data_IF_012404535254
#
_entry.id   IF_012404535254
#
_cell.length_a   1.000
_cell.length_b   1.000
_cell.length_c   1.000
_cell.angle_alpha   90.00
_cell.angle_beta   90.00
_cell.angle_gamma   90.00
#
_symmetry.space_group_name_H-M   'P 1'
#
loop_
_entity.id
_entity.type
_entity.pdbx_description
1 polymer ?
#
# COMPACT_ATOMS: atom_id res chain seq x y z
N UNK A 1 -5.95 16.72 -24.36
CA UNK A 1 -7.54 16.44 -23.55
C UNK A 1 -7.65 16.66 -22.29
N UNK A 2 -8.77 17.90 -22.06
CA UNK A 2 -8.46 17.97 -20.68
C UNK A 2 -7.57 18.90 -19.61
N UNK A 3 -7.84 20.09 -20.19
CA UNK A 3 -6.99 21.03 -19.18
C UNK A 3 -8.21 21.61 -17.86
N UNK A 4 -8.00 21.21 -16.58
CA UNK A 4 -8.62 21.30 -15.29
C UNK A 4 -8.53 21.97 -15.03
N UNK A 5 -10.08 23.36 -15.13
CA UNK A 5 -9.79 24.33 -14.90
C UNK A 5 -9.78 24.92 -13.43
N UNK A 6 -8.73 25.32 -13.38
CA UNK A 6 -9.05 25.70 -11.57
C UNK A 6 -9.69 27.09 -11.39
N UNK A 7 -10.95 26.59 -11.24
CA UNK A 7 -12.02 27.47 -10.07
C UNK A 7 -11.63 27.80 -8.81
N UNK A 8 -11.15 29.29 -9.52
CA UNK A 8 -11.03 30.09 -8.20
C UNK A 8 -12.31 30.09 -7.38
N UNK A 9 -12.97 29.61 -5.85
CA UNK A 9 -14.16 29.75 -5.31
C UNK A 9 -13.56 31.04 -4.35
N UNK A 10 -13.71 32.76 -4.96
CA UNK A 10 -14.25 33.09 -3.83
C UNK A 10 -15.40 33.51 -3.69
N UNK A 11 -15.10 33.24 -2.14
CA UNK A 11 -16.19 33.05 -0.80
C UNK A 11 -16.46 34.48 -0.38
N UNK A 12 -16.97 35.04 -1.13
CA UNK A 12 -17.78 36.71 -0.74
C UNK A 12 -18.84 36.21 0.29
N UNK A 13 -18.32 36.67 1.75
CA UNK A 13 -18.79 36.62 3.03
C UNK A 13 -19.48 38.33 3.14
N UNK A 14 -20.39 38.73 2.68
CA UNK A 14 -21.04 40.05 3.38
C UNK A 14 -22.06 39.54 4.56
N UNK A 15 -21.68 39.70 5.67
CA UNK A 15 -22.49 39.78 7.32
C UNK A 15 -21.51 40.48 7.94
N UNK A 16 -21.79 42.18 8.13
CA UNK A 16 -21.24 43.07 8.87
C UNK A 16 -22.63 42.69 10.43
N UNK A 17 -22.09 41.85 11.40
CA UNK A 17 -22.66 42.04 12.83
C UNK A 17 -21.58 41.36 13.77
N UNK A 18 -21.17 42.93 14.52
CA UNK A 18 -19.83 42.48 15.75
C UNK A 18 -19.31 41.37 16.46
N UNK A 19 -18.19 41.60 15.65
CA UNK A 19 -17.24 40.14 15.95
C UNK A 19 -16.64 41.53 16.59
N UNK A 20 -16.32 41.81 17.91
CA UNK A 20 -15.65 41.71 19.17
C UNK A 20 -15.59 40.28 20.08
N UNK A 21 -15.00 39.55 19.18
CA UNK A 21 -13.76 38.39 19.72
C UNK A 21 -12.76 38.79 19.95
N UNK A 22 -12.32 38.94 21.21
CA UNK A 22 -10.65 39.04 21.33
C UNK A 22 -10.14 38.54 20.64
N UNK A 23 -8.62 38.63 20.25
CA UNK A 23 -7.83 38.55 19.39
C UNK A 23 -7.73 36.84 19.99
N UNK A 24 -7.22 36.74 21.60
CA UNK A 24 -7.56 35.25 21.95
C UNK A 24 -8.67 34.32 21.81
N UNK A 25 -9.49 34.74 21.40
CA UNK A 25 -10.72 33.61 21.17
C UNK A 25 -10.85 33.43 19.53
N UNK A 26 -10.17 34.41 18.97
CA UNK A 26 -9.58 33.60 17.62
C UNK A 26 -8.64 32.64 17.33
N UNK A 27 -7.32 32.84 18.44
CA UNK A 27 -6.66 31.88 18.32
C UNK A 27 -7.11 30.93 19.18
N UNK A 28 -7.86 31.03 19.85
CA UNK A 28 -8.19 29.30 20.74
C UNK A 28 -9.27 28.84 19.68
N UNK A 29 -10.18 29.14 19.00
CA UNK A 29 -10.60 28.49 17.83
C UNK A 29 -9.87 28.07 16.54
N UNK A 30 -8.86 28.87 16.30
CA UNK A 30 -7.98 28.54 15.08
C UNK A 30 -7.49 26.87 15.65
N UNK A 31 -6.73 26.84 16.82
CA UNK A 31 -6.13 25.67 17.52
C UNK A 31 -6.93 24.80 17.87
N UNK A 32 -7.63 25.09 17.90
CA UNK A 32 -9.33 23.76 18.15
C UNK A 32 -9.75 22.81 16.81
N UNK A 33 -9.49 24.06 15.84
CA UNK A 33 -10.13 23.21 14.55
C UNK A 33 -8.45 22.53 14.05
N UNK A 34 -7.29 23.08 14.36
CA UNK A 34 -6.36 22.41 13.39
C UNK A 34 -6.48 20.99 14.53
N UNK A 35 -6.30 21.12 15.68
CA UNK A 35 -6.05 20.38 16.87
C UNK A 35 -7.27 19.06 15.93
N UNK A 36 -8.04 19.34 16.23
CA UNK A 36 -9.33 18.58 15.67
C UNK A 36 -9.25 17.70 14.26
N UNK A 37 -8.43 18.84 13.23
CA UNK A 37 -8.42 17.83 11.93
C UNK A 37 -7.20 17.11 11.99
N UNK A 38 -5.98 16.97 12.85
CA UNK A 38 -5.00 16.41 12.94
C UNK A 38 -4.89 15.12 13.67
N UNK A 39 -6.26 15.24 14.56
CA UNK A 39 -6.77 14.13 14.90
C UNK A 39 -7.55 13.11 14.16
N UNK A 40 -8.40 13.86 13.54
CA UNK A 40 -9.15 12.79 12.13
C UNK A 40 -8.55 12.45 11.45
N UNK A 41 -7.21 13.16 10.94
CA UNK A 41 -6.67 12.41 10.25
C UNK A 41 -5.60 11.64 10.59
N UNK A 42 -4.96 11.52 11.41
CA UNK A 42 -4.04 10.58 12.43
C UNK A 42 -5.22 9.24 12.36
N UNK A 43 -6.20 9.28 12.74
CA UNK A 43 -7.52 8.47 13.07
C UNK A 43 -7.71 7.92 11.32
N UNK A 44 -7.96 8.45 10.38
CA UNK A 44 -7.83 7.70 9.30
C UNK A 44 -6.81 7.22 8.42
N UNK A 45 -5.68 7.71 8.88
CA UNK A 45 -4.33 6.96 8.49
C UNK A 45 -3.91 5.75 9.05
N UNK A 46 -4.37 5.33 10.65
CA UNK A 46 -4.44 4.00 11.18
C UNK A 46 -5.73 3.26 10.65
N UNK A 47 -6.79 3.64 10.33
CA UNK A 47 -7.93 2.93 9.66
C UNK A 47 -7.56 2.29 8.33
N UNK A 48 -6.60 3.64 7.45
CA UNK A 48 -6.31 2.88 5.80
C UNK A 48 -5.04 1.55 6.43
N UNK A 49 -4.47 1.60 7.58
CA UNK A 49 -3.27 0.87 8.15
C UNK A 49 -3.92 -1.03 7.88
N UNK A 50 -5.22 -0.67 8.36
CA UNK A 50 -6.10 -2.10 8.98
C UNK A 50 -6.56 -2.83 7.05
N UNK A 51 -6.43 -1.85 6.04
CA UNK A 51 -7.52 -2.00 5.05
C UNK A 51 -5.83 -2.28 4.36
N UNK A 52 -4.89 -1.83 4.60
CA UNK A 52 -3.57 -2.10 3.85
C UNK A 52 -3.28 -3.43 3.83
N UNK A 53 -2.98 -3.93 5.68
CA UNK A 53 -2.50 -5.11 6.18
C UNK A 53 -3.52 -6.12 5.73
N UNK A 54 -4.73 -6.16 5.62
CA UNK A 54 -6.06 -6.98 4.98
C UNK A 54 -5.17 -7.74 3.46
N UNK A 55 -4.85 -6.49 2.29
CA UNK A 55 -4.24 -6.85 0.93
C UNK A 55 -2.91 -7.51 0.97
N UNK A 56 -2.25 -7.02 1.94
CA UNK A 56 -0.47 -7.84 2.45
C UNK A 56 -1.10 -9.04 2.60
N UNK A 57 -2.55 -9.42 3.46
CA UNK A 57 -2.34 -10.60 3.37
C UNK A 57 -2.77 -11.19 2.41
N UNK A 58 -3.71 -11.04 1.75
CA UNK A 58 -4.21 -11.74 0.36
C UNK A 58 -3.16 -12.15 -0.84
N UNK A 59 -2.47 -10.79 -0.97
CA UNK A 59 -1.52 -11.42 -1.77
C UNK A 59 -0.17 -12.48 -1.59
N UNK A 60 0.06 -11.99 -0.23
CA UNK A 60 0.79 -13.08 0.48
C UNK A 60 0.61 -14.66 0.20
N UNK A 61 -1.42 -14.71 0.60
CA UNK A 61 -1.33 -16.02 0.18
C UNK A 61 -1.36 -16.73 -1.31
N UNK A 62 -2.22 -15.35 -2.36
CA UNK A 62 -2.00 -15.25 -3.12
C UNK A 62 -0.17 -16.44 -3.87
N UNK A 63 0.37 -15.42 -3.59
CA UNK A 63 1.93 -16.00 -3.93
C UNK A 63 2.50 -17.42 -3.47
N UNK A 64 1.99 -17.57 -2.02
CA UNK A 64 2.37 -18.98 -1.64
C UNK A 64 1.35 -20.16 -2.56
N UNK A 65 0.34 -19.51 -2.56
CA UNK A 65 -0.75 -20.98 -3.69
C UNK A 65 0.34 -20.87 -4.61
N UNK A 66 0.40 -19.95 -5.74
CA UNK A 66 1.41 -20.04 -6.94
C UNK A 66 2.77 -20.82 -6.76
N UNK A 67 3.48 -20.46 -5.47
CA UNK A 67 4.80 -21.09 -4.95
C UNK A 67 4.58 -22.58 -5.35
N UNK A 68 3.49 -22.85 -4.35
CA UNK A 68 3.30 -24.53 -4.41
C UNK A 68 3.33 -24.91 -5.85
N UNK A 69 2.38 -24.44 -6.76
CA UNK A 69 2.45 -25.03 -8.48
C UNK A 69 3.99 -24.43 -8.75
N UNK A 70 4.75 -23.85 -8.49
CA UNK A 70 6.13 -23.75 -9.21
C UNK A 70 7.02 -24.29 -8.52
N UNK A 71 6.70 -25.13 -7.67
CA UNK A 71 7.70 -26.22 -7.03
C UNK A 71 7.34 -27.38 -7.52
N UNK A 72 6.14 -27.92 -7.79
CA UNK A 72 5.58 -29.09 -8.19
C UNK A 72 6.28 -28.77 -9.78
N UNK A 73 6.33 -28.10 -10.20
CA UNK A 73 6.63 -28.13 -11.93
C UNK A 73 8.34 -28.14 -11.78
N UNK A 74 8.84 -27.19 -10.63
CA UNK A 74 10.36 -28.04 -10.31
C UNK A 74 10.62 -29.43 -10.44
N UNK A 75 9.79 -30.25 -9.70
CA UNK A 75 9.88 -31.47 -9.51
C UNK A 75 9.56 -32.23 -11.18
N UNK A 76 8.96 -31.59 -11.83
CA UNK A 76 8.56 -32.34 -12.93
C UNK A 76 9.36 -32.18 -14.17
N UNK A 77 10.18 -30.70 -14.04
CA UNK A 77 11.20 -30.32 -14.69
C UNK A 77 12.33 -30.92 -14.64
N UNK A 78 12.70 -31.28 -13.68
CA UNK A 78 13.93 -32.19 -12.93
C UNK A 78 13.66 -33.73 -13.34
N UNK A 79 12.76 -34.02 -13.20
CA UNK A 79 12.37 -35.41 -14.00
C UNK A 79 12.37 -36.23 -15.55
N UNK A 80 11.76 -34.79 -16.10
CA UNK A 80 11.32 -34.60 -17.30
C UNK A 80 13.36 -34.40 -18.31
N UNK A 81 13.98 -33.60 -17.23
CA UNK A 81 15.71 -33.59 -17.99
C UNK A 81 16.17 -34.89 -17.77
N UNK A 82 15.93 -35.45 -16.30
CA UNK A 82 16.70 -37.05 -16.20
C UNK A 82 15.75 -37.78 -17.30
N UNK A 83 14.79 -37.84 -17.70
CA UNK A 83 14.15 -38.44 -18.71
C UNK A 83 14.83 -38.23 -20.13
N UNK A 84 15.17 -37.28 -20.33
CA UNK A 84 15.47 -36.64 -21.90
C UNK A 84 17.40 -36.85 -21.82
N UNK A 85 17.95 -37.00 -21.00
CA UNK A 85 19.30 -37.71 -20.69
C UNK A 85 19.52 -39.32 -20.88
N UNK A 86 18.39 -40.01 -20.99
CA UNK A 86 18.10 -41.40 -20.97
C UNK A 86 18.20 -41.56 -22.72
N UNK A 87 17.81 -40.78 -23.76
CA UNK A 87 17.70 -40.44 -25.19
C UNK A 87 19.18 -41.01 -26.06
N UNK A 88 19.82 -41.54 -26.15
CA UNK A 88 21.07 -42.18 -27.46
C UNK A 88 20.95 -41.16 -27.99
N UNK A 89 19.72 -41.15 -29.39
CA UNK A 89 19.73 -40.10 -30.35
C UNK A 89 18.60 -39.34 -29.60
N UNK A 90 18.96 -37.78 -29.72
CA UNK A 90 18.03 -36.67 -29.09
C UNK A 90 16.96 -36.11 -30.85
N UNK A 91 17.31 -37.01 -31.49
CA UNK A 91 16.33 -36.79 -32.67
C UNK A 91 15.15 -37.90 -33.18
N UNK A 92 15.07 -38.62 -32.33
CA UNK A 92 14.46 -39.45 -31.83
C UNK A 92 13.09 -38.90 -31.43
N UNK A 93 11.45 -39.56 -32.21
CA UNK A 93 10.46 -39.12 -31.84
C UNK A 93 10.10 -39.06 -30.27
N UNK A 94 10.71 -39.86 -29.19
CA UNK A 94 10.21 -39.68 -27.73
C UNK A 94 11.27 -38.88 -27.32
N UNK A 95 12.19 -38.76 -27.75
CA UNK A 95 13.01 -37.53 -27.57
C UNK A 95 12.66 -36.32 -27.53
N UNK A 96 12.19 -36.02 -28.73
CA UNK A 96 11.58 -34.64 -29.16
C UNK A 96 10.49 -34.34 -28.15
N UNK A 97 9.11 -35.16 -28.35
CA UNK A 97 8.38 -35.49 -27.10
C UNK A 97 8.97 -34.81 -26.11
N UNK A 98 9.73 -35.23 -25.56
CA UNK A 98 9.86 -35.34 -23.75
C UNK A 98 10.77 -33.22 -23.91
N UNK A 99 11.48 -33.49 -24.53
CA UNK A 99 12.06 -32.16 -24.88
C UNK A 99 11.04 -31.02 -24.76
N UNK A 100 10.34 -31.17 -25.94
CA UNK A 100 8.84 -29.88 -26.08
C UNK A 100 8.18 -30.07 -24.73
N UNK A 101 7.66 -31.29 -24.07
CA UNK A 101 7.23 -30.80 -22.65
C UNK A 101 8.09 -30.26 -21.51
N UNK A 102 9.08 -30.73 -21.14
CA UNK A 102 10.55 -29.65 -20.60
C UNK A 102 10.69 -28.66 -21.21
N UNK A 103 10.52 -27.89 -22.08
CA UNK A 103 10.47 -26.62 -22.70
C UNK A 103 8.52 -26.10 -22.15
N UNK A 104 8.23 -26.09 -22.01
CA UNK A 104 6.78 -26.17 -22.05
C UNK A 104 6.75 -25.68 -20.48
N UNK A 105 6.79 -26.89 -19.61
CA UNK A 105 6.71 -26.83 -18.11
C UNK A 105 7.73 -25.76 -17.38
N UNK A 106 9.15 -25.51 -18.42
CA UNK A 106 9.77 -24.34 -17.88
C UNK A 106 9.32 -23.08 -18.27
N UNK A 107 8.93 -22.91 -19.54
CA UNK A 107 8.15 -21.22 -19.71
C UNK A 107 6.66 -21.41 -18.25
N UNK A 108 6.01 -22.58 -18.40
CA UNK A 108 4.85 -22.31 -17.16
C UNK A 108 5.52 -21.99 -15.95
N UNK A 109 6.58 -22.50 -15.68
CA UNK A 109 7.33 -22.24 -14.22
C UNK A 109 7.61 -20.49 -14.07
N UNK A 110 8.44 -20.03 -15.47
CA UNK A 110 8.91 -19.01 -15.50
C UNK A 110 7.42 -17.73 -15.50
N UNK A 111 6.89 -18.08 -15.97
CA UNK A 111 5.44 -17.54 -15.71
C UNK A 111 5.02 -17.37 -14.55
N UNK A 112 4.61 -18.15 -13.96
CA UNK A 112 4.49 -18.61 -12.58
C UNK A 112 5.37 -17.55 -11.50
N UNK A 113 6.47 -17.75 -11.40
CA UNK A 113 7.45 -17.26 -10.99
C UNK A 113 7.24 -15.43 -10.80
N UNK A 114 7.48 -14.95 -11.82
CA UNK A 114 6.80 -13.58 -12.87
C UNK A 114 5.41 -13.19 -11.48
N UNK A 115 4.77 -14.21 -11.41
CA UNK A 115 3.37 -13.91 -11.01
C UNK A 115 3.55 -13.82 -9.05
N UNK A 116 4.28 -14.29 -8.64
CA UNK A 116 4.67 -14.57 -7.43
C UNK A 116 5.90 -13.48 -6.97
N UNK A 117 6.44 -13.40 -7.70
CA UNK A 117 7.10 -12.02 -7.89
C UNK A 117 6.37 -10.78 -8.15
N UNK A 118 5.56 -10.62 -8.02
CA UNK A 118 4.33 -9.27 -8.99
C UNK A 118 3.71 -9.34 -7.16
N UNK A 119 3.20 -10.62 -6.86
CA UNK A 119 2.84 -10.39 -5.53
C UNK A 119 3.17 -10.14 -4.65
N UNK A 120 4.06 -10.46 -4.21
CA UNK A 120 5.24 -10.25 -3.49
C UNK A 120 5.17 -8.95 -3.01
N UNK A 121 5.82 -8.24 -4.61
CA UNK A 121 6.24 -6.37 -4.78
C UNK A 121 4.76 -5.92 -4.18
N UNK A 122 4.02 -6.12 -4.67
CA UNK A 122 2.43 -5.90 -4.59
C UNK A 122 1.99 -5.64 -2.62
N UNK A 123 2.88 -6.90 -2.33
CA UNK A 123 2.65 -6.65 -0.60
C UNK A 123 3.31 -6.01 0.14
N UNK A 124 5.05 -5.71 -0.56
CA UNK A 124 5.71 -4.90 -0.10
C UNK A 124 5.53 -3.75 0.16
N UNK A 125 4.90 -3.23 -1.20
CA UNK A 125 4.60 -1.34 -1.80
C UNK A 125 3.28 -1.10 -0.34
N UNK A 126 2.43 -2.35 -0.32
CA UNK A 126 1.51 -2.23 1.21
C UNK A 126 2.23 -1.94 2.42
N UNK A 127 2.94 -2.32 2.87
CA UNK A 127 3.80 -2.68 3.94
C UNK A 127 4.84 -1.64 4.05
N UNK A 128 5.00 -0.66 3.04
CA UNK A 128 5.75 0.86 3.01
C UNK A 128 4.67 1.64 3.21
N UNK A 129 3.56 1.79 2.28
CA UNK A 129 2.79 2.52 2.89
C UNK A 129 2.17 2.92 3.86
N UNK A 130 1.44 1.40 4.98
CA UNK A 130 1.40 1.44 5.98
C UNK A 130 2.50 1.98 7.58
N UNK A 131 3.61 1.67 6.64
CA UNK A 131 4.67 2.24 7.71
C UNK A 131 4.77 3.89 7.79
N UNK A 132 4.43 3.81 6.23
CA UNK A 132 4.47 6.10 6.25
C UNK A 132 3.35 6.53 6.89
N UNK A 133 2.67 5.43 6.73
CA UNK A 133 1.23 5.97 7.43
C UNK A 133 1.01 6.17 9.00
N UNK A 134 1.75 5.55 9.61
CA UNK A 134 2.29 4.95 10.67
C UNK A 134 3.02 6.71 11.22
N UNK A 135 4.13 6.39 10.70
CA UNK A 135 5.02 7.85 10.72
C UNK A 135 4.89 9.36 11.10
N UNK A 136 2.99 9.34 9.72
CA UNK A 136 2.28 10.56 9.69
C UNK A 136 1.72 10.42 10.58
N UNK A 137 0.85 9.37 10.99
CA UNK A 137 0.11 9.62 12.40
C UNK A 137 0.13 9.71 13.29
N UNK A 138 1.38 9.09 13.59
CA UNK A 138 2.14 9.35 15.14
C UNK A 138 2.40 11.24 15.08
N UNK A 139 3.43 11.76 14.08
CA UNK A 139 3.50 13.14 14.11
C UNK A 139 2.01 13.75 14.31
N UNK A 140 1.44 13.59 13.38
CA UNK A 140 0.02 14.15 13.89
C UNK A 140 -0.47 14.13 15.09
N UNK A 141 -0.71 13.51 15.79
CA UNK A 141 -1.16 13.03 16.76
C UNK A 141 -0.12 13.81 17.90
N UNK A 142 1.43 13.83 17.65
CA UNK A 142 2.50 14.48 18.68
C UNK A 142 1.89 16.23 18.40
N UNK A 143 1.78 16.49 17.13
CA UNK A 143 1.27 18.20 16.41
C UNK A 143 0.04 18.36 17.71
N UNK A 144 -0.93 17.79 17.27
CA UNK A 144 -2.15 17.87 17.99
C UNK A 144 -2.45 17.97 19.49
N UNK A 145 -1.15 17.02 20.07
CA UNK A 145 -0.79 16.95 21.33
C UNK A 145 -0.23 18.49 21.92
N UNK A 146 0.77 18.74 21.33
CA UNK A 146 1.55 20.11 21.26
C UNK A 146 0.19 21.84 21.26
N UNK A 147 -0.30 21.17 20.41
CA UNK A 147 -1.71 22.33 20.01
C UNK A 147 -2.59 22.23 21.78
N UNK A 148 -2.55 20.95 22.04
CA UNK A 148 -3.68 20.98 23.39
C UNK A 148 -3.19 21.58 24.36
N UNK A 149 -1.64 21.45 24.72
CA UNK A 149 -0.94 22.29 25.48
C UNK A 149 -0.97 23.81 25.49
N UNK A 150 -0.64 24.25 24.28
CA UNK A 150 -1.15 25.64 23.98
C UNK A 150 -2.77 26.34 24.43
N UNK A 151 -3.87 25.59 23.94
CA UNK A 151 -4.51 25.72 24.13
C UNK A 151 -5.38 25.98 25.74
N UNK A 152 -4.25 24.71 26.55
CA UNK A 152 -4.74 25.14 28.01
C UNK A 152 -3.89 26.19 28.29
N UNK A 153 -2.50 26.84 27.81
CA UNK A 153 -2.27 27.57 28.63
C UNK A 153 -2.85 28.91 27.60
N UNK A 154 -3.19 28.86 26.77
CA UNK A 154 -4.42 30.21 26.65
C UNK A 154 -5.20 30.87 27.58
N UNK A 155 -5.90 29.26 27.93
CA UNK A 155 -7.30 29.46 28.97
C UNK A 155 -6.46 29.78 30.10
N UNK A 156 -5.34 29.70 30.40
CA UNK A 156 -5.23 29.46 31.81
C UNK A 156 -4.45 31.40 31.70
N UNK A 157 -4.02 31.70 31.15
CA UNK A 157 -3.80 33.05 30.85
C UNK A 157 -4.45 34.02 30.62
N UNK A 158 -6.03 33.92 29.37
CA UNK A 158 -7.25 34.92 29.59
C UNK A 158 -7.64 34.75 31.00
#
# INVERSE_FOLDING_TARGET
MKKIISTSLILTVAAILTSCASDAEKQMQQLQQTQKSLTYQASQNLASTEEYSAKIVTYRKEADALQKQSDALNSDIKDLKAAYSQFKDPNNSSAIAVNKELIQKTLDKVKLDEKINQYRAQANEYQTKINELKVTSQTQANEASKISQQINQLKTSS
#
